data_IF_487602350246
#
_entry.id   IF_487602350246
#
_cell.length_a   1.000
_cell.length_b   1.000
_cell.length_c   1.000
_cell.angle_alpha   90.00
_cell.angle_beta   90.00
_cell.angle_gamma   90.00
#
_symmetry.space_group_name_H-M   'P 1'
#
loop_
_entity.id
_entity.type
_entity.pdbx_description
1 polymer ?
#
# COMPACT_ATOMS: atom_id res chain seq x y z
N UNK A 1 7.98 -32.14 11.82
CA UNK A 1 7.27 -30.85 11.05
C UNK A 1 7.99 -29.78 10.57
N UNK A 2 7.88 -29.74 9.05
CA UNK A 2 8.75 -28.93 8.30
C UNK A 2 7.81 -27.24 8.46
N UNK A 3 8.27 -26.34 9.53
CA UNK A 3 7.90 -25.06 9.58
C UNK A 3 8.19 -24.43 8.13
N UNK A 4 7.23 -24.02 7.33
CA UNK A 4 7.29 -23.07 6.15
C UNK A 4 7.69 -22.25 6.49
N UNK A 5 9.33 -22.37 5.71
CA UNK A 5 9.59 -20.59 6.30
C UNK A 5 9.25 -19.68 5.49
N UNK A 6 8.34 -18.90 6.83
CA UNK A 6 7.63 -17.78 5.44
C UNK A 6 8.50 -16.80 5.42
N UNK A 7 8.71 -16.54 4.19
CA UNK A 7 10.15 -15.98 3.36
C UNK A 7 9.36 -14.56 3.47
N UNK A 8 10.44 -13.31 4.14
CA UNK A 8 10.61 -11.96 4.67
C UNK A 8 9.95 -11.29 3.60
N UNK A 9 8.92 -11.58 2.82
CA UNK A 9 8.15 -10.99 1.88
C UNK A 9 6.79 -11.22 1.98
N UNK A 10 6.72 -11.30 3.45
CA UNK A 10 5.28 -10.49 3.55
C UNK A 10 4.73 -9.38 4.33
N UNK A 11 6.01 -8.85 4.57
CA UNK A 11 5.82 -7.13 5.22
C UNK A 11 6.84 -6.21 4.70
N UNK A 12 5.95 -4.74 4.59
CA UNK A 12 7.12 -3.76 4.32
C UNK A 12 8.62 -3.97 5.48
N UNK A 13 9.75 -3.27 4.68
CA UNK A 13 10.45 -3.37 5.50
C UNK A 13 10.55 -2.39 7.06
N UNK A 14 9.59 -1.40 6.42
CA UNK A 14 8.99 0.08 7.54
C UNK A 14 7.78 -0.28 7.02
N UNK A 15 7.21 0.18 8.55
CA UNK A 15 5.95 0.50 9.06
C UNK A 15 5.47 0.97 9.99
N UNK A 16 4.57 1.55 10.31
CA UNK A 16 4.01 1.98 12.05
C UNK A 16 3.51 0.17 12.67
N UNK A 17 4.00 0.27 13.84
CA UNK A 17 4.14 -1.22 14.71
C UNK A 17 2.52 -1.09 15.23
N UNK A 18 1.66 0.16 15.30
CA UNK A 18 0.36 -0.58 15.41
C UNK A 18 -0.44 -0.63 14.77
N UNK A 19 0.03 -0.20 13.13
CA UNK A 19 -0.77 -0.96 12.08
C UNK A 19 -0.43 -2.27 11.63
N UNK A 20 0.54 -3.18 12.20
CA UNK A 20 0.95 -4.61 11.72
C UNK A 20 0.01 -5.22 11.37
N UNK A 21 -1.18 -5.46 12.29
CA UNK A 21 -2.07 -6.70 11.84
C UNK A 21 -2.81 -6.56 10.86
N UNK A 22 -3.62 -4.43 10.69
CA UNK A 22 -4.16 -4.16 9.84
C UNK A 22 -3.67 -4.55 8.30
N UNK A 23 -2.15 -4.43 8.13
CA UNK A 23 -1.15 -4.18 6.91
C UNK A 23 -1.36 -5.44 6.88
N UNK A 24 -1.16 -6.74 7.42
CA UNK A 24 -0.94 -8.10 6.94
C UNK A 24 -2.55 -8.69 6.84
N UNK A 25 -3.69 -8.19 7.00
CA UNK A 25 -5.04 -8.19 6.76
C UNK A 25 -5.10 -7.82 5.37
N UNK A 26 -4.68 -6.47 5.05
CA UNK A 26 -4.97 -6.14 3.62
C UNK A 26 -4.64 -6.81 2.59
N UNK A 27 -3.50 -6.93 3.13
CA UNK A 27 -2.07 -7.70 2.01
C UNK A 27 -2.11 -9.74 1.64
N UNK A 28 -2.82 -10.50 2.47
CA UNK A 28 -4.09 -11.57 2.71
C UNK A 28 -4.82 -11.49 1.78
N UNK A 29 -5.77 -10.33 1.12
CA UNK A 29 -6.65 -9.86 0.33
C UNK A 29 -5.61 -10.28 -1.09
N UNK A 30 -4.59 -9.88 -1.32
CA UNK A 30 -3.88 -9.83 -2.38
C UNK A 30 -3.08 -11.12 -2.76
N UNK A 31 -3.24 -11.21 -4.36
CA UNK A 31 -2.46 -13.26 -4.48
C UNK A 31 -1.45 -12.82 -4.30
N UNK A 32 -0.37 -14.12 -4.22
CA UNK A 32 1.45 -13.31 -4.12
C UNK A 32 1.94 -12.60 -4.73
N UNK A 33 1.89 -12.64 -6.05
CA UNK A 33 2.92 -11.89 -7.05
C UNK A 33 2.42 -10.47 -6.54
N UNK A 34 1.26 -9.78 -6.32
CA UNK A 34 0.48 -8.86 -6.48
C UNK A 34 0.98 -7.91 -4.61
N UNK A 35 0.93 -8.81 -3.60
CA UNK A 35 1.38 -8.85 -2.82
C UNK A 35 2.70 -8.50 -2.08
N UNK A 36 3.89 -9.26 -2.99
CA UNK A 36 5.01 -8.62 -2.96
C UNK A 36 5.24 -7.53 -3.67
N UNK A 37 4.43 -7.02 -4.71
CA UNK A 37 4.65 -5.19 -5.54
C UNK A 37 4.28 -4.38 -4.26
N UNK A 38 2.82 -4.89 -3.48
CA UNK A 38 2.45 -3.62 -2.45
C UNK A 38 3.43 -3.36 -1.46
N UNK A 39 3.89 -4.64 -0.89
CA UNK A 39 4.50 -4.71 0.43
C UNK A 39 5.92 -3.49 0.25
N UNK A 40 6.82 -3.73 -1.40
CA UNK A 40 7.76 -2.42 -1.91
C UNK A 40 7.15 -1.37 -1.57
N UNK A 41 5.81 -1.24 -2.36
CA UNK A 41 5.18 0.28 -2.58
C UNK A 41 4.49 0.55 -1.44
N UNK A 42 4.13 0.31 -0.50
CA UNK A 42 3.79 0.62 1.00
C UNK A 42 5.11 0.96 1.26
N UNK A 43 6.26 0.35 2.04
CA UNK A 43 7.49 0.66 2.41
C UNK A 43 8.13 2.27 1.88
N UNK A 44 8.04 2.31 -0.04
CA UNK A 44 8.49 3.45 -0.21
C UNK A 44 7.55 4.79 0.16
N UNK A 45 6.50 4.33 -0.02
CA UNK A 45 5.39 5.51 0.08
C UNK A 45 5.88 6.00 1.89
N UNK A 46 5.39 4.87 2.78
CA UNK A 46 5.82 5.77 4.06
C UNK A 46 7.25 6.41 4.32
N UNK A 47 8.35 6.12 3.67
CA UNK A 47 9.45 6.77 3.98
C UNK A 47 9.20 7.96 2.71
N UNK A 48 9.04 8.00 2.11
CA UNK A 48 8.81 9.57 1.04
C UNK A 48 7.87 10.46 1.57
N UNK A 49 7.00 9.67 2.54
CA UNK A 49 5.84 11.28 3.09
C UNK A 49 6.26 11.27 4.88
N UNK A 50 7.18 10.31 5.36
CA UNK A 50 8.02 10.84 6.87
C UNK A 50 9.00 11.45 6.03
N UNK A 51 9.78 11.47 5.14
CA UNK A 51 10.99 12.46 4.92
C UNK A 51 10.42 14.09 4.34
N UNK A 52 9.71 14.00 3.37
CA UNK A 52 8.76 15.07 3.05
C UNK A 52 8.14 16.21 4.26
N UNK A 53 7.69 15.01 5.86
CA UNK A 53 6.85 15.87 6.13
C UNK A 53 7.89 17.28 7.15
N UNK A 54 7.81 18.33 7.46
CA UNK A 54 8.95 19.09 8.05
C UNK A 54 8.91 18.99 9.80
N UNK A 55 7.56 18.69 9.76
CA UNK A 55 7.48 18.47 11.77
C UNK A 55 7.50 17.26 12.21
N UNK A 56 8.70 17.06 13.12
CA UNK A 56 9.44 16.20 13.52
C UNK A 56 8.51 15.21 14.34
N UNK A 57 7.70 15.59 14.99
CA UNK A 57 6.48 14.66 15.43
C UNK A 57 4.95 14.59 14.99
N UNK A 58 4.84 15.00 14.11
CA UNK A 58 3.90 14.84 12.47
C UNK A 58 4.16 13.44 11.85
N UNK A 59 5.54 13.47 11.71
CA UNK A 59 6.25 12.75 10.51
C UNK A 59 5.73 11.16 10.19
N UNK A 60 5.75 10.10 11.44
CA UNK A 60 5.08 8.98 11.45
C UNK A 60 3.72 9.06 11.31
N UNK A 61 2.59 10.01 11.87
CA UNK A 61 1.39 10.18 11.70
C UNK A 61 1.23 9.99 10.09
N UNK A 62 1.99 11.25 9.47
CA UNK A 62 1.71 11.86 8.20
C UNK A 62 2.49 10.11 7.02
N UNK A 63 3.44 9.44 7.21
CA UNK A 63 3.49 8.45 6.76
C UNK A 63 2.49 7.33 6.56
N UNK A 64 2.50 6.78 8.24
CA UNK A 64 1.57 6.09 7.93
C UNK A 64 -0.08 6.34 7.74
N UNK A 65 -0.23 7.41 7.49
CA UNK A 65 -1.17 7.96 6.94
C UNK A 65 -1.90 7.69 5.42
N UNK A 66 -0.53 8.45 4.79
CA UNK A 66 -0.26 8.27 2.97
C UNK A 66 -0.24 6.63 3.21
N UNK A 67 0.67 6.32 3.61
CA UNK A 67 0.63 4.46 3.25
C UNK A 67 -0.14 3.45 3.29
N UNK A 68 -1.06 4.10 4.37
CA UNK A 68 -2.60 2.90 5.03
C UNK A 68 -3.57 3.24 3.75
N UNK A 69 -3.46 4.65 3.29
CA UNK A 69 -4.46 4.75 2.86
C UNK A 69 -4.37 4.32 1.16
N UNK A 70 -3.50 4.56 0.84
CA UNK A 70 -3.04 3.72 -0.83
C UNK A 70 -3.30 2.63 -0.73
N UNK A 71 -2.19 1.70 0.37
CA UNK A 71 -2.73 0.47 0.35
C UNK A 71 -4.15 -0.42 0.64
N UNK A 72 -5.27 0.50 1.36
CA UNK A 72 -6.35 0.32 1.35
C UNK A 72 -6.99 0.19 -0.26
N UNK A 73 -7.14 1.66 -0.83
CA UNK A 73 -7.31 2.22 -2.12
C UNK A 73 -6.84 0.87 -3.39
N UNK A 74 -5.68 0.23 -3.35
CA UNK A 74 -5.24 -0.16 -4.05
C UNK A 74 -5.86 -2.21 -4.01
N UNK A 75 -6.14 -2.40 -2.54
CA UNK A 75 -6.39 -3.61 -2.51
C UNK A 75 -7.68 -3.70 -2.97
N UNK A 76 -9.04 -2.68 -2.51
CA UNK A 76 -10.06 -2.48 -3.29
C UNK A 76 -10.23 -2.10 -4.47
N UNK A 77 -9.21 -1.66 -5.31
CA UNK A 77 -9.42 -1.42 -6.81
C UNK A 77 -9.04 -2.78 -7.53
N UNK A 78 -8.13 -3.83 -6.82
CA UNK A 78 -7.65 -5.28 -7.24
C UNK A 78 -8.70 -6.09 -6.50
N UNK A 79 -9.50 -5.90 -5.68
CA UNK A 79 -11.04 -6.46 -5.96
C UNK A 79 -11.84 -6.35 -7.05
N UNK A 80 -12.24 -5.03 -7.73
CA UNK A 80 -12.78 -4.85 -8.42
C UNK A 80 -12.91 -5.44 -9.86
N UNK A 81 -11.09 -5.03 -10.03
CA UNK A 81 -10.33 -5.82 -11.33
C UNK A 81 -10.20 -7.36 -11.17
N UNK A 82 -10.74 -7.75 -10.38
CA UNK A 82 -10.90 -9.37 -10.25
C UNK A 82 -12.36 -9.81 -10.41
N UNK A 83 -12.87 -8.87 -10.06
CA UNK A 83 -14.50 -9.11 -10.31
C UNK A 83 -15.10 -8.66 -11.78
N UNK A 84 -14.19 -8.25 -12.40
CA UNK A 84 -14.59 -8.19 -13.85
C UNK A 84 -14.76 -6.50 -14.26
N UNK A 85 -14.85 -5.40 -13.36
CA UNK A 85 -14.77 -4.34 -13.53
C UNK A 85 -13.42 -3.94 -14.17
N UNK A 86 -12.56 -4.24 -15.20
CA UNK A 86 -11.19 -3.42 -15.15
C UNK A 86 -12.36 -2.63 -15.70
N UNK A 87 -12.64 -1.17 -15.64
CA UNK A 87 -12.89 0.31 -16.75
C UNK A 87 -11.79 0.52 -17.01
N UNK A 88 -11.35 0.98 -18.14
CA UNK A 88 -10.54 1.81 -18.67
C UNK A 88 -9.90 2.80 -17.64
N UNK A 89 -8.58 3.14 -17.21
CA UNK A 89 -8.08 3.92 -16.41
C UNK A 89 -8.62 5.36 -17.61
N UNK A 90 -8.87 6.43 -16.36
CA UNK A 90 -9.30 7.67 -17.60
C UNK A 90 -8.04 8.40 -17.50
N UNK A 91 -7.92 8.58 -19.64
CA UNK A 91 -6.57 9.01 -19.58
C UNK A 91 -6.26 10.58 -19.25
N UNK A 92 -5.75 10.88 -17.74
CA UNK A 92 -5.29 12.08 -17.48
C UNK A 92 -5.08 12.99 -18.18
N UNK A 93 -5.82 13.41 -18.90
CA UNK A 93 -5.39 14.61 -20.09
C UNK A 93 -6.15 15.06 -20.74
N UNK A 94 -7.04 16.09 -20.58
CA UNK A 94 -7.33 17.14 -21.20
C UNK A 94 -8.40 18.16 -20.31
N UNK A 95 -7.77 18.99 -19.60
CA UNK A 95 -8.48 20.25 -18.83
C UNK A 95 -8.08 21.25 -20.09
N UNK A 96 -9.47 21.37 -20.87
CA UNK A 96 -9.76 22.85 -21.69
C UNK A 96 -9.96 23.99 -20.47
N UNK A 97 -8.98 24.82 -20.68
CA UNK A 97 -9.01 26.21 -20.27
C UNK A 97 -9.76 26.60 -20.89
N UNK A 98 -11.20 27.17 -20.64
CA UNK A 98 -12.11 28.63 -20.89
C UNK A 98 -11.39 29.52 -20.35
#
# INVERSE_FOLDING_TARGET
>A
MEMPIRTLQEMPEIYGQADKDWIIQQLERLTPAVRQKAVLRYAAVYQEAFDAEPISYRKENRARHEANTRLRLFVRNQGRALQGYTAEPPLAGTQSRS
#
